data_IF_624723896270
#
_entry.id   IF_624723896270
#
_cell.length_a   1.000
_cell.length_b   1.000
_cell.length_c   1.000
_cell.angle_alpha   90.00
_cell.angle_beta   90.00
_cell.angle_gamma   90.00
#
_symmetry.space_group_name_H-M   'P 1'
#
loop_
_entity.id
_entity.type
_entity.pdbx_description
1 polymer ?
#
# COMPACT_ATOMS: atom_id res chain seq x y z
N UNK A 1 13.17 -8.52 11.99
CA UNK A 1 14.09 -7.46 12.76
C UNK A 1 15.51 -6.83 11.43
N UNK A 2 15.33 -7.15 10.66
CA UNK A 2 16.92 -6.47 9.18
C UNK A 2 15.80 -5.07 8.99
N UNK A 3 14.86 -5.90 8.82
CA UNK A 3 13.67 -5.03 7.51
C UNK A 3 13.53 -3.24 8.63
N UNK A 4 13.25 -4.04 10.00
CA UNK A 4 12.23 -3.10 10.95
C UNK A 4 13.80 -2.04 11.04
N UNK A 5 14.79 -2.26 11.47
CA UNK A 5 16.11 -1.77 11.75
C UNK A 5 16.86 -0.80 9.97
N UNK A 6 16.85 -1.30 9.12
CA UNK A 6 16.90 -0.75 7.94
C UNK A 6 15.62 0.45 7.63
N UNK A 7 14.55 0.74 8.22
CA UNK A 7 13.74 1.63 8.19
C UNK A 7 14.33 2.68 9.39
N UNK A 8 14.91 2.31 10.06
CA UNK A 8 15.54 3.13 11.06
C UNK A 8 14.81 2.84 12.74
N UNK A 9 14.17 1.46 13.08
CA UNK A 9 13.41 1.44 14.30
C UNK A 9 14.51 1.00 15.06
N UNK A 10 14.55 1.37 16.22
CA UNK A 10 15.78 0.76 17.27
C UNK A 10 15.01 -0.18 18.09
N UNK A 11 16.19 0.12 19.15
CA UNK A 11 15.35 -0.59 20.80
C UNK A 11 14.92 0.60 21.73
N UNK A 12 15.57 1.64 21.03
CA UNK A 12 14.18 2.99 22.20
C UNK A 12 12.83 3.43 21.97
N UNK A 13 12.13 2.20 20.76
CA UNK A 13 11.19 2.64 19.78
C UNK A 13 10.05 2.27 21.00
N UNK A 14 8.58 2.45 21.06
CA UNK A 14 7.77 2.11 21.59
C UNK A 14 6.98 2.37 19.59
N UNK A 15 6.33 1.15 19.54
CA UNK A 15 5.73 0.43 18.38
C UNK A 15 4.73 -0.18 18.27
N UNK A 16 3.46 0.70 17.78
CA UNK A 16 2.32 0.05 17.48
C UNK A 16 2.02 -0.94 16.24
N UNK A 17 1.49 -1.73 16.68
CA UNK A 17 1.50 -2.77 15.49
C UNK A 17 -0.28 -2.94 15.15
N UNK A 18 -0.91 -1.90 14.63
CA UNK A 18 -2.18 -1.90 14.11
C UNK A 18 -2.66 -3.12 12.86
N UNK A 19 -1.88 -3.89 12.85
CA UNK A 19 -2.22 -5.08 11.76
C UNK A 19 -3.68 -5.56 12.83
N UNK A 20 -4.05 -7.06 11.87
CA UNK A 20 -5.01 -8.22 12.66
C UNK A 20 -3.76 -9.36 13.40
N UNK A 21 -4.33 -9.26 14.29
CA UNK A 21 -3.08 -10.54 15.07
C UNK A 21 -4.47 -11.90 14.77
N UNK A 22 -4.04 -13.18 14.22
CA UNK A 22 -4.70 -14.28 14.11
C UNK A 22 -3.91 -14.80 13.05
N UNK A 23 -4.65 -15.44 12.14
CA UNK A 23 -4.48 -16.11 10.79
C UNK A 23 -3.47 -14.86 9.58
N UNK A 24 -3.16 -13.83 9.85
CA UNK A 24 -2.81 -13.20 9.46
C UNK A 24 -1.33 -12.71 9.85
N UNK A 25 -0.27 -13.53 9.14
CA UNK A 25 1.07 -13.18 9.33
C UNK A 25 1.79 -11.92 9.85
N UNK A 26 1.28 -10.99 9.02
CA UNK A 26 2.08 -9.24 9.24
C UNK A 26 2.06 -9.01 10.52
N UNK A 27 1.42 -9.25 11.20
CA UNK A 27 1.34 -8.62 12.91
C UNK A 27 2.79 -9.41 13.44
N UNK A 28 2.58 -10.59 13.71
CA UNK A 28 3.29 -11.36 14.43
C UNK A 28 4.59 -11.27 13.61
N UNK A 29 5.15 -11.29 12.26
CA UNK A 29 6.59 -10.99 12.00
C UNK A 29 6.89 -9.82 12.38
N UNK A 30 6.09 -9.17 12.18
CA UNK A 30 6.96 -7.49 12.41
C UNK A 30 7.03 -7.48 13.99
N UNK A 31 5.91 -8.10 14.81
CA UNK A 31 6.44 -8.16 16.37
C UNK A 31 7.47 -9.11 16.86
N UNK A 32 7.63 -9.79 16.45
CA UNK A 32 8.88 -11.10 16.75
C UNK A 32 10.17 -10.53 16.34
N UNK A 33 9.76 -9.51 15.23
CA UNK A 33 11.42 -8.29 14.27
C UNK A 33 11.18 -7.42 15.69
N UNK A 34 10.25 -6.69 16.03
CA UNK A 34 10.63 -5.50 16.53
C UNK A 34 11.12 -5.89 18.01
N UNK A 35 10.63 -7.21 18.81
CA UNK A 35 11.37 -7.49 19.45
C UNK A 35 12.50 -8.06 19.74
N UNK A 36 12.82 -8.37 18.54
CA UNK A 36 14.42 -8.66 18.90
C UNK A 36 15.23 -8.05 18.41
N UNK A 37 15.00 -6.66 18.21
CA UNK A 37 15.97 -5.41 18.16
C UNK A 37 16.01 -4.66 19.63
N UNK A 38 15.15 -5.17 20.44
CA UNK A 38 14.76 -4.30 21.86
C UNK A 38 13.45 -3.27 21.89
N UNK A 39 12.72 -3.04 20.59
CA UNK A 39 11.69 -2.42 20.44
C UNK A 39 11.02 -2.60 21.49
N UNK A 40 10.00 -1.76 21.96
CA UNK A 40 8.45 -1.91 22.91
C UNK A 40 7.64 -2.40 22.04
N UNK A 41 6.65 -2.99 21.48
CA UNK A 41 5.74 -3.52 20.97
C UNK A 41 4.37 -3.30 21.64
N UNK A 42 3.35 -2.37 21.06
CA UNK A 42 1.85 -2.44 21.39
C UNK A 42 1.11 -2.78 20.14
N UNK A 43 0.67 -4.27 20.94
CA UNK A 43 -0.18 -5.24 20.12
C UNK A 43 -1.41 -4.40 19.94
N UNK A 44 -2.07 -3.88 19.07
CA UNK A 44 -3.31 -3.57 19.73
C UNK A 44 -4.28 -4.23 18.48
N UNK A 45 -4.04 -4.69 17.60
CA UNK A 45 -4.38 -5.56 16.32
C UNK A 45 -5.44 -4.32 15.35
N UNK A 46 -5.95 -4.59 14.47
CA UNK A 46 -6.86 -3.55 13.70
C UNK A 46 -7.82 -3.52 13.98
N UNK A 47 -8.48 -2.29 13.91
CA UNK A 47 -9.71 -1.70 14.17
C UNK A 47 -10.08 -0.59 15.26
N UNK A 48 -11.03 -0.65 16.36
CA UNK A 48 -11.54 0.34 17.10
C UNK A 48 -10.19 2.05 17.12
N UNK A 49 -10.32 2.66 16.17
CA UNK A 49 -9.54 3.51 15.48
C UNK A 49 -9.13 4.41 16.58
N UNK A 50 -10.25 4.97 17.34
CA UNK A 50 -10.35 6.14 18.39
C UNK A 50 -9.21 5.66 19.47
N UNK A 51 -9.78 3.91 19.90
CA UNK A 51 -8.78 3.19 21.02
C UNK A 51 -7.45 3.05 20.60
N UNK A 52 -7.18 3.32 19.15
CA UNK A 52 -5.64 2.84 18.64
C UNK A 52 -4.54 4.65 19.05
N UNK A 53 -5.92 5.42 18.67
CA UNK A 53 -5.29 7.05 18.68
C UNK A 53 -5.12 7.41 20.53
N UNK A 54 -5.92 7.21 20.85
CA UNK A 54 -5.41 7.08 22.70
C UNK A 54 -4.26 6.17 23.65
N UNK A 55 -4.11 5.07 22.47
CA UNK A 55 -2.93 4.46 23.06
C UNK A 55 -1.93 4.56 22.53
N UNK A 56 -1.95 5.85 20.84
CA UNK A 56 -0.54 6.39 20.74
C UNK A 56 -0.46 7.58 21.73
N UNK A 57 -1.51 8.36 22.68
CA UNK A 57 -0.82 9.33 23.33
C UNK A 57 -0.89 8.92 24.75
N UNK A 58 -1.00 8.04 25.19
CA UNK A 58 -0.94 7.14 26.51
C UNK A 58 0.61 6.27 26.65
N UNK A 59 0.68 5.85 25.71
CA UNK A 59 1.94 5.36 25.34
C UNK A 59 3.54 5.73 24.63
N UNK A 60 2.95 6.98 24.21
CA UNK A 60 3.84 7.84 23.24
C UNK A 60 4.71 7.33 22.47
N UNK A 61 3.55 6.26 21.65
CA UNK A 61 4.39 5.92 20.99
C UNK A 61 5.10 6.62 19.31
N UNK A 62 6.30 6.21 18.82
CA UNK A 62 7.39 6.68 18.18
C UNK A 62 7.21 6.09 16.52
N UNK A 63 6.25 4.65 16.46
CA UNK A 63 6.44 3.81 15.47
C UNK A 63 5.05 3.54 15.47
N UNK A 64 4.44 3.12 14.14
CA UNK A 64 3.12 2.61 13.68
C UNK A 64 3.29 1.75 12.65
N UNK A 65 2.90 0.14 12.73
CA UNK A 65 2.64 -0.38 11.87
C UNK A 65 1.53 -0.95 11.31
N UNK A 66 1.09 -0.63 9.64
CA UNK A 66 -0.37 -0.52 9.36
C UNK A 66 -0.04 -0.78 7.79
N UNK A 67 -1.55 -1.02 7.42
CA UNK A 67 -1.67 -0.36 6.17
C UNK A 67 -1.37 0.90 5.93
N UNK A 68 -1.69 1.14 4.06
CA UNK A 68 -1.30 3.15 4.12
C UNK A 68 -2.52 3.51 4.43
N UNK A 69 -3.49 2.90 3.84
CA UNK A 69 -5.02 2.85 3.71
C UNK A 69 -5.43 3.48 5.20
N UNK A 70 -5.06 2.12 5.96
CA UNK A 70 -5.28 2.58 7.35
C UNK A 70 -4.42 3.87 8.50
N UNK A 71 -3.50 3.88 7.99
CA UNK A 71 -2.75 4.82 8.64
C UNK A 71 -3.13 6.54 8.23
N UNK A 72 -3.32 6.51 6.79
CA UNK A 72 -4.22 7.45 6.52
C UNK A 72 -5.90 7.92 7.06
N UNK A 73 -6.46 6.46 7.33
CA UNK A 73 -7.82 6.45 8.39
C UNK A 73 -7.71 7.39 9.95
N UNK A 74 -6.14 6.44 10.27
CA UNK A 74 -6.03 6.73 12.08
C UNK A 74 -5.55 8.56 11.49
N UNK A 75 -4.69 9.02 11.02
CA UNK A 75 -4.67 10.35 10.85
C UNK A 75 -5.86 11.37 10.56
N UNK A 76 -6.60 11.29 9.64
CA UNK A 76 -8.11 11.84 9.54
C UNK A 76 -8.78 11.81 10.94
N UNK A 77 -9.50 10.16 11.87
CA UNK A 77 -9.71 10.45 12.88
C UNK A 77 -9.09 10.95 13.74
N UNK A 78 -7.29 11.07 13.96
CA UNK A 78 -7.11 11.91 14.77
C UNK A 78 -6.98 13.38 15.08
N UNK A 79 -7.30 14.03 13.53
CA UNK A 79 -7.38 15.28 13.09
C UNK A 79 -8.76 15.65 13.51
N UNK A 80 -10.08 14.75 13.37
CA UNK A 80 -11.42 14.91 13.92
C UNK A 80 -11.75 14.91 14.91
N UNK A 81 -10.80 14.32 15.73
CA UNK A 81 -10.85 14.55 17.30
C UNK A 81 -10.04 15.78 18.10
N UNK A 82 -9.18 16.31 17.20
CA UNK A 82 -8.55 17.35 17.21
C UNK A 82 -7.44 17.10 18.52
N UNK A 83 -6.85 15.60 18.45
CA UNK A 83 -5.60 15.44 18.92
C UNK A 83 -4.57 15.03 17.96
N UNK A 84 -4.37 15.75 17.16
CA UNK A 84 -3.18 15.10 15.99
C UNK A 84 -2.08 15.94 16.84
N UNK A 85 -1.81 16.95 17.19
CA UNK A 85 -0.40 17.43 17.70
C UNK A 85 0.00 16.21 18.95
N UNK A 86 -1.13 15.69 19.83
CA UNK A 86 -0.79 15.06 20.87
C UNK A 86 -0.22 13.62 20.42
N UNK A 87 0.06 13.28 19.35
CA UNK A 87 0.81 12.12 18.92
C UNK A 87 2.02 12.14 18.02
N UNK A 88 2.84 11.71 19.10
CA UNK A 88 4.39 11.90 18.80
C UNK A 88 4.89 10.48 18.10
N UNK A 89 4.55 9.85 16.76
CA UNK A 89 5.44 9.02 15.72
C UNK A 89 6.38 9.82 14.71
N UNK A 90 7.47 8.74 14.64
CA UNK A 90 8.37 9.43 13.93
C UNK A 90 8.95 8.16 12.92
N UNK A 91 8.02 7.52 12.74
CA UNK A 91 8.29 6.24 12.12
C UNK A 91 7.24 5.22 11.32
N UNK A 92 6.66 5.31 10.15
CA UNK A 92 5.98 4.08 9.76
C UNK A 92 6.25 3.06 8.94
N UNK A 93 5.99 1.88 9.33
CA UNK A 93 6.35 0.87 8.78
C UNK A 93 5.09 -0.48 8.00
N UNK A 94 4.91 0.71 6.69
CA UNK A 94 3.77 0.13 6.05
C UNK A 94 3.69 -1.29 4.48
N UNK A 95 2.74 -1.81 4.77
CA UNK A 95 2.67 -3.02 3.76
C UNK A 95 2.02 -3.60 3.65
N UNK A 96 1.45 -4.83 3.36
CA UNK A 96 0.11 -5.38 3.13
C UNK A 96 -0.54 -5.22 1.64
N UNK A 97 -0.43 -3.85 1.25
CA UNK A 97 -1.34 -2.93 0.05
C UNK A 97 -0.11 -2.04 -0.61
N UNK A 98 -0.81 -1.61 -2.03
CA UNK A 98 0.71 -0.60 -1.88
C UNK A 98 0.43 0.63 -2.05
N UNK A 99 1.31 1.77 -1.96
CA UNK A 99 1.11 2.89 -1.70
C UNK A 99 2.10 3.65 -2.46
N UNK A 100 1.12 4.51 -3.34
CA UNK A 100 1.72 5.89 -4.09
C UNK A 100 2.72 6.63 -3.37
N UNK A 101 3.35 7.51 -3.85
CA UNK A 101 4.45 8.56 -3.64
C UNK A 101 3.56 9.48 -3.04
N UNK A 102 2.35 9.85 -3.87
CA UNK A 102 1.61 11.15 -3.51
C UNK A 102 0.91 10.51 -1.90
N UNK A 103 -0.06 9.33 -2.09
CA UNK A 103 -0.34 8.93 -0.42
C UNK A 103 0.93 8.28 0.54
N UNK A 104 1.89 8.23 0.36
CA UNK A 104 3.29 8.43 1.26
C UNK A 104 3.12 9.78 2.28
N UNK A 105 3.24 10.60 1.21
CA UNK A 105 3.66 12.01 1.46
C UNK A 105 2.44 13.02 1.89
N UNK A 106 1.27 12.15 1.92
CA UNK A 106 0.16 12.31 2.21
C UNK A 106 -0.31 12.14 3.87
N UNK A 107 0.57 10.60 4.25
CA UNK A 107 0.46 10.33 5.40
C UNK A 107 1.28 10.97 6.20
N UNK A 108 2.96 10.90 5.96
CA UNK A 108 3.85 11.79 6.17
C UNK A 108 3.20 12.98 6.78
N UNK A 109 2.91 13.99 5.85
CA UNK A 109 2.62 15.19 6.12
C UNK A 109 1.39 15.36 7.44
N UNK A 110 0.31 14.44 7.55
CA UNK A 110 -0.87 13.99 8.39
C UNK A 110 -0.08 13.69 9.60
N UNK A 111 0.52 12.70 10.08
CA UNK A 111 0.88 11.59 11.36
C UNK A 111 2.40 12.27 11.64
N UNK A 112 3.24 13.22 10.82
CA UNK A 112 4.56 13.43 11.10
C UNK A 112 5.31 12.49 11.06
N UNK A 113 5.27 11.33 10.58
CA UNK A 113 6.22 10.25 10.74
C UNK A 113 6.76 10.65 9.25
N UNK A 114 8.38 9.33 9.48
CA UNK A 114 8.69 8.86 8.10
C UNK A 114 8.16 7.39 8.11
N UNK A 115 7.78 7.46 7.07
CA UNK A 115 7.38 6.46 5.96
C UNK A 115 8.21 5.38 5.26
N UNK A 116 8.27 4.32 5.58
CA UNK A 116 8.82 3.05 4.74
C UNK A 116 7.76 1.98 4.31
N UNK A 117 8.15 1.42 3.06
CA UNK A 117 7.71 0.25 2.58
C UNK A 117 8.05 -1.03 2.68
N UNK A 118 7.12 -2.14 2.90
CA UNK A 118 7.43 -3.26 3.28
C UNK A 118 6.88 -4.62 2.43
N UNK A 119 7.35 -5.52 2.60
CA UNK A 119 7.07 -6.01 1.23
C UNK A 119 7.00 -7.97 1.65
N UNK A 120 5.88 -8.82 2.37
CA UNK A 120 6.09 -9.74 2.39
C UNK A 120 4.58 -10.62 1.71
N UNK A 121 4.56 -11.65 2.15
CA UNK A 121 3.15 -12.89 2.08
C UNK A 121 3.10 -14.15 2.80
N UNK A 122 2.09 -14.33 3.43
CA UNK A 122 2.03 -15.43 4.00
C UNK A 122 2.39 -16.91 3.55
N UNK A 123 2.54 -17.54 2.24
CA UNK A 123 2.87 -17.79 1.65
C UNK A 123 4.68 -18.19 1.66
N UNK A 124 5.01 -17.03 1.52
CA UNK A 124 6.53 -16.76 1.76
C UNK A 124 7.51 -17.30 3.32
N UNK A 125 7.03 -16.20 3.82
CA UNK A 125 7.26 -15.67 5.51
C UNK A 125 6.38 -14.93 6.58
N UNK A 126 5.46 -14.26 5.76
CA UNK A 126 5.28 -12.98 6.02
C UNK A 126 5.64 -11.65 5.96
N UNK A 127 5.68 -10.61 6.66
CA UNK A 127 6.41 -9.64 6.58
C UNK A 127 8.27 -9.74 6.46
N UNK A 128 8.91 -9.06 5.66
CA UNK A 128 10.12 -9.55 5.46
C UNK A 128 10.67 -10.22 4.74
N UNK A 129 10.33 -10.38 3.55
CA UNK A 129 10.57 -10.70 2.21
C UNK A 129 11.68 -9.76 1.56
N UNK A 130 11.26 -8.42 1.43
CA UNK A 130 12.05 -7.49 1.24
C UNK A 130 10.91 -6.02 2.34
N UNK A 131 12.06 -4.74 2.23
CA UNK A 131 11.82 -3.66 3.00
C UNK A 131 12.47 -2.29 3.00
N UNK A 132 12.39 -1.29 2.46
CA UNK A 132 13.04 0.14 2.45
C UNK A 132 13.86 0.21 3.53
N UNK A 133 15.41 1.21 2.88
CA UNK A 133 15.54 1.55 3.74
C UNK A 133 15.56 2.80 4.15
N UNK A 134 16.11 3.84 4.92
CA UNK A 134 16.03 5.29 5.15
C UNK A 134 16.32 6.22 4.07
N UNK A 135 17.05 5.74 3.07
CA UNK A 135 17.03 6.06 1.40
C UNK A 135 16.24 6.18 0.47
N UNK A 136 15.24 4.92 1.26
CA UNK A 136 13.78 4.26 0.11
C UNK A 136 14.08 4.49 -1.49
N UNK A 137 15.52 3.76 -2.23
CA UNK A 137 15.56 3.56 -3.23
C UNK A 137 15.37 2.56 -3.75
N UNK A 138 13.76 1.81 -3.55
CA UNK A 138 13.94 0.63 -2.85
C UNK A 138 13.86 -0.47 -2.20
N UNK A 139 13.16 -1.54 -2.46
CA UNK A 139 13.50 -2.48 -1.15
C UNK A 139 14.09 -3.81 -1.34
N UNK A 140 15.24 -4.05 0.10
CA UNK A 140 16.24 -4.59 -0.17
C UNK A 140 15.58 -6.22 0.57
N UNK A 141 15.61 -6.79 -0.40
CA UNK A 141 15.55 -8.02 -0.76
C UNK A 141 16.55 -8.98 0.25
N UNK A 142 16.01 -9.82 1.33
CA UNK A 142 16.79 -10.61 2.35
C UNK A 142 17.45 -11.64 1.35
N UNK A 143 18.16 -11.35 0.28
CA UNK A 143 18.79 -12.80 -0.29
C UNK A 143 18.78 -14.22 0.50
N UNK A 144 19.41 -13.84 2.17
CA UNK A 144 19.85 -15.16 2.48
C UNK A 144 19.12 -16.22 2.88
N UNK A 145 17.30 -15.37 2.75
CA UNK A 145 16.39 -16.48 2.85
C UNK A 145 15.36 -16.72 1.63
N UNK A 146 15.35 -16.14 0.70
CA UNK A 146 14.94 -16.11 -0.58
C UNK A 146 15.62 -15.38 -1.94
N UNK A 147 15.12 -16.76 -2.63
CA UNK A 147 15.91 -16.10 -4.08
C UNK A 147 14.52 -15.58 -5.05
N UNK A 148 14.72 -14.51 -5.80
CA UNK A 148 13.82 -13.20 -6.49
C UNK A 148 14.40 -13.93 -7.58
N UNK A 149 13.73 -13.54 -8.79
CA UNK A 149 13.46 -14.23 -9.75
C UNK A 149 12.39 -12.78 -10.65
N UNK A 150 12.99 -12.48 -12.09
CA UNK A 150 11.56 -11.76 -12.84
C UNK A 150 11.63 -12.37 -13.98
N UNK A 151 10.27 -13.29 -14.21
CA UNK A 151 10.28 -13.32 -15.60
C UNK A 151 8.96 -12.95 -15.97
N UNK A 152 9.05 -13.11 -17.56
CA UNK A 152 7.29 -12.97 -18.13
C UNK A 152 6.37 -13.04 -18.01
N UNK A 153 5.67 -12.93 -17.41
CA UNK A 153 4.44 -13.67 -17.22
C UNK A 153 3.40 -14.50 -18.03
N UNK A 154 4.14 -14.47 -19.54
CA UNK A 154 3.41 -15.61 -20.45
C UNK A 154 4.13 -16.59 -20.87
N UNK A 155 5.51 -16.10 -21.42
CA UNK A 155 6.61 -17.43 -21.70
C UNK A 155 6.82 -17.62 -20.36
N UNK A 156 6.82 -17.52 -19.18
CA UNK A 156 7.74 -17.89 -18.29
C UNK A 156 8.81 -18.10 -17.99
N UNK A 157 9.88 -17.79 -18.97
CA UNK A 157 11.87 -17.02 -19.09
C UNK A 157 11.76 -16.34 -18.16
N UNK A 158 13.13 -16.72 -17.63
CA UNK A 158 13.68 -15.66 -17.04
C UNK A 158 13.70 -14.43 -17.91
N UNK A 159 13.55 -12.96 -17.07
CA UNK A 159 14.13 -11.69 -18.06
C UNK A 159 15.08 -11.42 -17.40
N UNK A 160 16.16 -10.24 -18.38
CA UNK A 160 17.20 -10.03 -17.84
C UNK A 160 17.33 -9.34 -16.70
N UNK A 161 18.37 -8.85 -16.28
CA UNK A 161 18.59 -8.08 -14.92
C UNK A 161 18.01 -6.46 -15.13
N UNK A 162 17.04 -6.24 -13.85
CA UNK A 162 16.75 -4.57 -14.15
C UNK A 162 15.35 -4.33 -15.15
N UNK A 163 15.26 -5.44 -15.84
CA UNK A 163 13.20 -5.84 -16.76
C UNK A 163 12.54 -5.90 -15.43
N UNK A 164 11.46 -5.22 -16.37
CA UNK A 164 10.04 -5.38 -15.46
C UNK A 164 9.40 -6.82 -15.97
N UNK A 165 9.17 -7.30 -14.54
CA UNK A 165 8.34 -8.64 -14.80
C UNK A 165 7.32 -9.38 -13.75
N UNK A 166 7.13 -10.66 -13.75
CA UNK A 166 6.48 -10.99 -12.54
C UNK A 166 7.25 -11.83 -11.56
N UNK A 167 7.41 -11.35 -10.28
CA UNK A 167 8.26 -11.78 -8.98
C UNK A 167 7.74 -13.17 -8.75
N UNK A 168 8.97 -13.91 -9.14
CA UNK A 168 8.94 -15.58 -8.44
C UNK A 168 10.24 -15.41 -7.13
N UNK A 169 9.32 -16.52 -6.17
CA UNK A 169 10.29 -16.40 -4.85
C UNK A 169 10.42 -17.60 -4.36
N UNK A 170 11.67 -18.18 -4.78
CA UNK A 170 12.03 -19.55 -3.60
C UNK A 170 12.44 -19.29 -2.26
N UNK A 171 11.97 -19.75 -1.13
CA UNK A 171 12.46 -19.92 0.13
C UNK A 171 13.56 -20.88 0.48
N UNK A 172 14.23 -20.15 0.95
CA UNK A 172 15.56 -20.80 1.02
C UNK A 172 16.06 -21.60 2.36
N UNK A 173 15.29 -20.97 3.83
CA UNK A 173 15.75 -21.20 5.05
C UNK A 173 14.16 -21.50 5.64
N UNK A 174 12.82 -21.90 4.48
CA UNK A 174 11.34 -22.17 5.04
C UNK A 174 11.30 -23.67 5.20
N UNK A 175 11.40 -24.14 6.25
CA UNK A 175 11.19 -25.90 6.56
C UNK A 175 9.44 -26.28 6.67
N UNK A 176 8.56 -25.51 6.97
CA UNK A 176 7.26 -25.49 7.04
C UNK A 176 7.08 -25.04 5.24
N UNK A 177 6.66 -25.72 4.48
CA UNK A 177 5.84 -25.67 3.32
C UNK A 177 6.96 -24.84 2.63
N UNK A 178 8.27 -25.39 2.17
CA UNK A 178 9.17 -24.69 1.35
C UNK A 178 8.49 -24.81 -0.17
N UNK A 179 8.17 -23.17 -0.73
CA UNK A 179 8.61 -22.83 -2.10
C UNK A 179 8.86 -22.41 -2.77
N UNK A 180 9.41 -23.53 -4.18
CA UNK A 180 10.03 -23.24 -4.93
C UNK A 180 9.20 -22.53 -6.67
N UNK A 181 10.32 -21.58 -6.77
CA UNK A 181 9.81 -20.85 -7.94
C UNK A 181 8.11 -20.57 -7.74
N UNK A 182 8.21 -19.73 -6.53
CA UNK A 182 6.36 -19.53 -6.42
C UNK A 182 6.29 -18.00 -7.26
N UNK A 183 4.65 -18.18 -8.10
CA UNK A 183 4.85 -16.99 -8.69
C UNK A 183 3.92 -15.99 -7.54
N UNK A 184 4.38 -15.08 -7.43
CA UNK A 184 3.71 -13.76 -6.62
C UNK A 184 2.38 -13.39 -7.48
N UNK A 185 2.86 -13.51 -8.77
CA UNK A 185 1.24 -12.42 -9.58
C UNK A 185 1.77 -10.47 -9.48
N UNK A 186 2.77 -10.72 -8.67
CA UNK A 186 3.11 -9.05 -8.90
C UNK A 186 4.13 -8.48 -9.49
N UNK A 187 4.28 -8.00 -10.01
CA UNK A 187 4.45 -7.18 -11.01
C UNK A 187 5.98 -6.03 -10.19
N UNK A 188 7.35 -6.31 -10.52
CA UNK A 188 8.26 -5.74 -10.23
C UNK A 188 9.20 -5.45 -11.16
N UNK A 189 10.34 -4.87 -10.55
CA UNK A 189 12.19 -5.06 -11.27
C UNK A 189 12.70 -4.43 -10.60
N UNK A 190 13.91 -5.53 -10.41
CA UNK A 190 14.78 -6.03 -9.26
C UNK A 190 16.67 -5.01 -10.06
N UNK A 191 16.69 -3.90 -8.94
CA UNK A 191 18.19 -3.54 -9.12
C UNK A 191 19.42 -3.58 -7.99
N UNK A 192 20.27 -4.37 -8.95
CA UNK A 192 21.41 -5.08 -8.32
C UNK A 192 22.82 -4.05 -7.86
N UNK A 193 22.44 -2.76 -8.30
CA UNK A 193 23.12 -1.99 -8.06
C UNK A 193 23.68 -1.57 -6.43
N UNK A 194 24.68 -1.27 -6.18
CA UNK A 194 24.87 -0.99 -4.56
C UNK A 194 24.06 0.02 -3.81
N UNK A 195 23.36 0.09 -2.50
CA UNK A 195 22.14 0.91 -1.87
C UNK A 195 23.12 2.19 -1.68
N UNK A 196 23.34 3.08 -1.28
CA UNK A 196 24.49 3.96 -0.80
C UNK A 196 24.02 3.88 0.87
N UNK A 197 23.28 3.20 1.69
CA UNK A 197 22.86 3.00 2.44
C UNK A 197 24.01 2.20 3.20
N UNK A 198 24.77 1.30 2.22
CA UNK A 198 25.66 0.59 2.42
C UNK A 198 25.29 -1.17 2.43
N UNK A 199 24.27 -1.22 2.75
CA UNK A 199 23.61 -2.56 2.54
C UNK A 199 23.77 -3.15 0.82
N UNK A 200 24.11 -4.25 0.72
CA UNK A 200 24.86 -5.23 -0.68
C UNK A 200 23.95 -6.19 -1.17
N UNK A 201 22.60 -6.50 -0.53
CA UNK A 201 21.75 -6.61 -1.18
C UNK A 201 20.92 -6.10 -2.43
N UNK A 202 19.91 -6.99 -3.08
CA UNK A 202 19.49 -6.32 -4.17
C UNK A 202 18.21 -5.73 -3.63
N UNK A 203 17.89 -4.63 -4.60
CA UNK A 203 16.42 -4.01 -3.98
C UNK A 203 15.35 -4.36 -4.96
N UNK A 204 14.32 -4.68 -5.32
CA UNK A 204 13.08 -4.33 -5.89
C UNK A 204 12.21 -3.32 -5.72
N UNK A 205 11.85 -3.09 -6.74
CA UNK A 205 10.96 -1.87 -7.25
C UNK A 205 9.68 -2.01 -6.34
N UNK A 206 9.00 -1.12 -5.94
CA UNK A 206 7.45 -0.50 -5.44
C UNK A 206 6.48 -2.35 -6.33
N UNK A 207 5.99 -2.72 -5.71
CA UNK A 207 4.77 -3.54 -6.79
C UNK A 207 4.07 -2.22 -7.52
N UNK A 208 4.35 -2.52 -9.37
CA UNK A 208 3.43 -1.75 -10.02
C UNK A 208 1.70 -2.20 -10.48
N UNK A 209 1.40 -3.29 -9.75
CA UNK A 209 0.47 -4.00 -9.79
C UNK A 209 0.37 -5.19 -10.06
N UNK A 210 -0.50 -6.63 -9.93
CA UNK A 210 -0.51 -8.22 -10.25
C UNK A 210 -1.07 -8.15 -11.43
N UNK A 211 -0.93 -9.05 -12.09
CA UNK A 211 -1.09 -9.91 -13.05
C UNK A 211 -2.78 -10.35 -12.95
N UNK A 212 -3.21 -10.82 -12.31
CA UNK A 212 -4.33 -11.37 -11.53
C UNK A 212 -5.41 -10.05 -11.33
N UNK A 213 -4.96 -9.03 -10.95
CA UNK A 213 -5.49 -7.94 -10.20
C UNK A 213 -5.73 -6.95 -11.41
N UNK A 214 -5.70 -6.92 -12.87
CA UNK A 214 -5.30 -6.49 -14.05
C UNK A 214 -6.44 -6.31 -14.65
N UNK A 215 -7.89 -5.22 -14.18
CA UNK A 215 -8.85 -5.66 -15.00
C UNK A 215 -8.31 -5.14 -16.54
N UNK A 216 -9.62 -6.22 -17.12
CA UNK A 216 -9.66 -6.09 -18.87
C UNK A 216 -10.87 -5.37 -18.79
N UNK A 217 -10.27 -4.34 -19.87
CA UNK A 217 -11.73 -3.54 -20.00
C UNK A 217 -11.64 -2.73 -21.32
N UNK A 218 -12.83 -3.49 -22.17
CA UNK A 218 -12.70 -3.51 -23.62
C UNK A 218 -11.42 -3.62 -24.50
N UNK A 219 -10.94 -4.93 -23.94
CA UNK A 219 -9.21 -5.71 -24.05
C UNK A 219 -8.43 -4.51 -23.73
N UNK A 220 -8.10 -3.36 -23.07
CA UNK A 220 -7.26 -2.73 -22.43
C UNK A 220 -7.30 -3.32 -21.37
N UNK A 221 -5.67 -3.43 -21.09
CA UNK A 221 -5.29 -3.87 -19.56
C UNK A 221 -5.35 -2.56 -18.61
N UNK A 222 -5.86 -2.09 -17.41
CA UNK A 222 -6.06 -1.60 -16.53
C UNK A 222 -5.67 -1.63 -15.14
N UNK A 223 -4.80 -1.20 -14.52
CA UNK A 223 -4.26 -1.24 -13.25
C UNK A 223 -5.11 -0.59 -12.66
N UNK A 224 -5.05 -0.70 -11.01
CA UNK A 224 -6.05 -0.27 -9.93
C UNK A 224 -4.88 1.29 -9.76
N UNK A 225 -3.92 0.74 -9.73
CA UNK A 225 -2.67 1.76 -8.96
C UNK A 225 -2.50 2.62 -10.04
N UNK A 226 -2.68 2.87 -11.30
CA UNK A 226 -2.52 3.90 -12.68
C UNK A 226 -3.97 5.06 -12.01
N UNK A 227 -5.34 4.32 -12.19
CA UNK A 227 -5.86 4.91 -11.21
C UNK A 227 -6.08 5.89 -10.09
N UNK A 228 -5.25 4.72 -9.34
CA UNK A 228 -5.01 5.56 -7.91
C UNK A 228 -4.04 7.01 -8.00
N UNK A 229 -2.92 7.08 -9.04
CA UNK A 229 -2.20 7.81 -9.16
C UNK A 229 -2.28 9.00 -9.41
N UNK A 230 -3.75 8.88 -10.45
CA UNK A 230 -4.41 10.10 -11.34
C UNK A 230 -4.67 10.65 -9.97
N UNK A 231 -5.79 10.01 -9.20
CA UNK A 231 -6.53 10.58 -8.06
C UNK A 231 -5.61 11.14 -7.22
N UNK A 232 -4.91 11.14 -6.90
CA UNK A 232 -4.14 11.35 -5.62
C UNK A 232 -3.35 12.28 -6.16
N UNK A 233 -3.40 13.19 -7.61
CA UNK A 233 -3.05 14.43 -7.88
C UNK A 233 -4.09 15.44 -7.76
N UNK A 234 -5.10 15.27 -7.35
CA UNK A 234 -5.99 16.55 -6.65
C UNK A 234 -6.65 16.60 -5.43
N UNK A 235 -6.13 17.71 -5.14
CA UNK A 235 -5.96 18.69 -3.71
C UNK A 235 -7.96 18.10 -3.33
N UNK A 236 -8.62 18.44 -4.59
CA UNK A 236 -10.20 18.71 -4.03
C UNK A 236 -11.19 17.48 -3.38
N UNK A 237 -10.09 16.26 -3.67
CA UNK A 237 -10.80 14.85 -3.20
C UNK A 237 -9.78 13.93 -2.08
N UNK A 238 -11.03 13.27 -1.21
CA UNK A 238 -9.95 12.69 -0.53
C UNK A 238 -9.70 11.12 -0.81
N UNK A 239 -8.98 10.56 -0.14
CA UNK A 239 -7.97 9.32 -0.91
C UNK A 239 -8.75 8.22 -0.92
N UNK A 240 -9.96 8.00 -0.66
CA UNK A 240 -10.93 7.02 -0.84
C UNK A 240 -12.14 7.20 -2.12
N UNK A 241 -11.38 5.94 -2.77
CA UNK A 241 -11.93 6.10 -4.07
C UNK A 241 -12.76 4.11 -4.47
N UNK A 242 -13.99 3.89 -5.17
CA UNK A 242 -14.20 2.43 -5.75
C UNK A 242 -14.06 2.24 -7.19
N UNK A 243 -13.85 1.40 -7.38
CA UNK A 243 -14.00 0.98 -8.84
C UNK A 243 -14.74 -0.05 -9.31
N UNK A 244 -15.63 0.33 -10.14
CA UNK A 244 -17.02 -0.33 -10.48
C UNK A 244 -17.06 -0.59 -11.38
N UNK A 245 -17.05 -2.29 -11.45
CA UNK A 245 -17.18 -2.49 -13.05
C UNK A 245 -18.23 -3.40 -13.39
N UNK A 246 -19.00 -3.26 -14.82
CA UNK A 246 -20.31 -3.84 -14.77
C UNK A 246 -20.42 -4.16 -16.17
N UNK A 247 -20.88 -4.49 -16.83
CA UNK A 247 -21.19 -5.01 -18.07
C UNK A 247 -22.48 -4.51 -18.65
N UNK A 248 -22.86 -3.62 -19.88
CA UNK A 248 -23.99 -3.68 -20.78
C UNK A 248 -23.69 -4.06 -22.51
N UNK A 249 -24.72 -4.39 -22.87
CA UNK A 249 -24.80 -4.31 -24.36
C UNK A 249 -23.25 -4.93 -25.02
N UNK A 250 -22.89 -6.20 -24.24
CA UNK A 250 -21.46 -6.95 -24.49
C UNK A 250 -20.50 -6.13 -24.22
N UNK A 251 -20.50 -4.56 -23.54
CA UNK A 251 -19.20 -3.75 -23.32
C UNK A 251 -19.06 -4.02 -22.19
N UNK A 252 -17.66 -3.23 -21.59
CA UNK A 252 -17.00 -3.29 -20.31
C UNK A 252 -17.26 -1.85 -19.93
N UNK A 253 -17.93 -1.74 -18.97
CA UNK A 253 -17.61 -0.12 -17.90
C UNK A 253 -17.00 -0.14 -16.76
N UNK A 254 -16.33 0.92 -17.15
CA UNK A 254 -15.33 1.56 -15.41
C UNK A 254 -16.09 2.63 -15.03
N UNK A 255 -16.52 2.65 -13.77
CA UNK A 255 -16.55 3.84 -13.38
C UNK A 255 -15.80 3.58 -12.21
N UNK A 256 -15.44 5.30 -12.07
CA UNK A 256 -14.36 5.32 -10.58
C UNK A 256 -15.06 6.40 -9.61
N UNK A 257 -15.17 5.53 -8.50
CA UNK A 257 -16.15 6.85 -7.50
C UNK A 257 -15.48 7.53 -7.05
N UNK A 258 -15.12 8.88 -6.15
CA UNK A 258 -14.21 9.54 -5.55
C UNK A 258 -14.93 10.20 -4.72
N UNK A 259 -14.03 10.15 -3.35
CA UNK A 259 -14.73 11.11 -2.61
C UNK A 259 -14.43 12.64 -2.24
N UNK A 260 -15.19 13.89 -2.48
CA UNK A 260 -14.55 14.68 -2.72
C UNK A 260 -13.88 14.80 -0.28
N UNK A 261 -12.91 15.80 -0.81
CA UNK A 261 -11.88 16.08 0.57
C UNK A 261 -13.09 17.02 1.78
N UNK A 262 -14.15 17.77 0.70
CA UNK A 262 -14.86 18.74 1.31
C UNK A 262 -15.83 18.59 1.01
N UNK A 263 -17.39 18.71 1.71
CA UNK A 263 -18.62 18.22 1.06
C UNK A 263 -19.30 20.00 0.65
N UNK A 264 -18.10 20.97 0.86
CA UNK A 264 -18.81 22.56 0.43
C UNK A 264 -18.15 22.45 -1.65
N UNK A 265 -17.62 21.83 -1.83
CA UNK A 265 -17.93 21.66 -3.03
C UNK A 265 -19.02 21.74 -4.02
N UNK A 266 -20.03 20.68 -3.25
CA UNK A 266 -21.26 19.90 -3.56
C UNK A 266 -22.54 21.46 -3.92
N UNK A 267 -22.00 22.53 -2.98
CA UNK A 267 -22.85 23.74 -3.21
C UNK A 267 -22.24 24.62 -4.63
N UNK A 268 -20.93 23.96 -5.47
CA UNK A 268 -20.52 24.85 -6.66
C UNK A 268 -20.84 23.91 -7.64
N UNK A 269 -21.78 23.94 -8.09
CA UNK A 269 -22.03 22.74 -9.64
C UNK A 269 -20.95 23.20 -10.66
N UNK A 270 -20.47 24.28 -10.77
CA UNK A 270 -19.21 24.68 -11.78
C UNK A 270 -18.32 24.25 -11.44
N UNK A 271 -18.14 24.04 -10.59
CA UNK A 271 -16.20 23.69 -9.94
C UNK A 271 -16.16 21.93 -10.00
N UNK A 272 -17.53 21.79 -9.44
CA UNK A 272 -17.72 20.28 -9.23
C UNK A 272 -17.29 19.70 -10.83
N UNK A 273 -18.12 19.57 -11.39
CA UNK A 273 -17.94 19.68 -13.11
C UNK A 273 -16.74 19.75 -13.45
N UNK A 274 -16.15 20.76 -13.43
CA UNK A 274 -14.60 21.41 -13.79
C UNK A 274 -13.64 20.11 -13.12
N UNK A 275 -13.83 19.98 -11.90
CA UNK A 275 -12.99 18.41 -11.28
C UNK A 275 -13.10 17.74 -11.53
N UNK A 276 -14.77 16.99 -12.30
CA UNK A 276 -14.85 15.96 -12.81
C UNK A 276 -14.41 15.46 -14.36
N UNK A 277 -14.64 16.53 -14.74
CA UNK A 277 -13.80 16.58 -16.29
C UNK A 277 -12.57 16.49 -16.54
N UNK A 278 -11.74 17.40 -15.51
CA UNK A 278 -10.05 16.93 -15.50
C UNK A 278 -9.77 15.83 -15.01
N UNK A 279 -10.30 14.80 -14.12
CA UNK A 279 -10.29 13.86 -13.51
C UNK A 279 -10.41 12.66 -14.61
N UNK A 280 -11.87 13.28 -15.18
CA UNK A 280 -11.73 12.06 -16.47
C UNK A 280 -10.96 12.26 -17.71
N UNK A 281 -10.71 13.18 -18.15
CA UNK A 281 -9.86 13.65 -18.95
C UNK A 281 -8.41 13.15 -18.73
N UNK A 282 -7.71 13.17 -17.06
CA UNK A 282 -6.63 12.60 -17.01
C UNK A 282 -6.48 11.19 -16.76
N UNK A 283 -7.51 10.66 -16.49
CA UNK A 283 -8.18 9.23 -16.31
C UNK A 283 -7.68 8.25 -17.98
N UNK A 284 -8.20 9.40 -18.65
CA UNK A 284 -8.77 8.78 -20.39
C UNK A 284 -7.37 9.05 -20.46
N UNK A 285 -5.90 9.99 -20.38
CA UNK A 285 -4.99 9.94 -21.08
C UNK A 285 -4.14 8.95 -20.59
N UNK A 286 -3.71 8.20 -19.39
CA UNK A 286 -3.61 7.27 -17.83
C UNK A 286 -3.86 5.73 -18.53
N UNK A 287 -5.31 5.89 -18.85
CA UNK A 287 -5.74 4.67 -19.16
C UNK A 287 -5.89 3.98 -20.63
N UNK A 288 -6.25 5.41 -21.43
CA UNK A 288 -6.32 5.19 -22.76
C UNK A 288 -8.07 4.74 -22.94
N UNK A 289 -8.81 4.45 -22.01
CA UNK A 289 -9.96 4.15 -22.36
C UNK A 289 -11.09 5.58 -21.56
N UNK A 290 -12.53 5.44 -21.80
CA UNK A 290 -13.36 6.27 -21.34
C UNK A 290 -13.42 5.52 -20.11
N UNK A 291 -13.45 6.56 -19.05
CA UNK A 291 -14.07 5.95 -17.63
C UNK A 291 -15.44 7.17 -17.01
N UNK A 292 -16.37 6.29 -16.68
CA UNK A 292 -17.39 7.44 -15.87
C UNK A 292 -16.24 7.74 -14.27
N UNK A 293 -16.66 8.88 -14.22
CA UNK A 293 -16.18 9.37 -13.13
C UNK A 293 -17.24 10.02 -12.17
N UNK A 294 -17.42 9.17 -11.05
CA UNK A 294 -18.49 9.93 -9.88
C UNK A 294 -17.74 10.37 -8.35
N UNK A 295 -18.42 11.90 -8.34
CA UNK A 295 -17.54 12.57 -7.31
C UNK A 295 -18.98 11.92 -6.15
N UNK A 296 -18.48 11.90 -5.13
CA UNK A 296 -19.42 10.91 -3.87
C UNK A 296 -19.16 12.09 -2.86
N UNK A 297 -19.94 12.11 -1.82
CA UNK A 297 -19.75 13.08 -0.91
C UNK A 297 -19.13 12.85 0.42
N UNK A 298 -18.38 13.15 0.98
CA UNK A 298 -17.15 12.96 2.10
C UNK A 298 -17.91 12.29 3.05
N UNK A 299 -17.17 10.63 3.34
CA UNK A 299 -17.73 9.73 3.96
C UNK A 299 -18.72 8.09 3.92
N UNK A 300 -18.92 9.02 2.21
CA UNK A 300 -19.95 8.29 1.67
C UNK A 300 -19.56 6.38 1.03
N UNK A 301 -18.27 6.52 1.33
CA UNK A 301 -17.52 5.26 1.19
C UNK A 301 -17.54 4.82 2.19
N UNK A 302 -17.34 3.05 2.18
CA UNK A 302 -16.90 1.99 3.47
C UNK A 302 -15.39 2.74 3.83
N UNK A 303 -15.12 2.83 4.86
CA UNK A 303 -13.81 2.72 5.34
C UNK A 303 -12.95 1.61 5.97
N UNK A 304 -12.16 0.77 5.36
CA UNK A 304 -11.51 -0.36 5.89
C UNK A 304 -10.26 -0.43 7.20
N UNK A 305 -10.95 -1.03 7.91
CA UNK A 305 -9.80 -1.06 8.98
C UNK A 305 -8.34 -1.94 9.08
N UNK A 306 -8.11 -1.91 7.42
CA UNK A 306 -7.06 -3.22 7.34
C UNK A 306 -6.69 -3.16 5.38
N UNK A 307 -6.79 -4.32 4.75
CA UNK A 307 -6.54 -3.80 3.20
C UNK A 307 -7.51 -3.43 2.77
N UNK A 308 -7.95 -2.97 1.62
CA UNK A 308 -8.75 -1.52 1.18
C UNK A 308 -9.61 -2.57 -0.13
N UNK A 309 -10.75 -2.81 0.19
CA UNK A 309 -11.27 -3.91 -1.08
C UNK A 309 -12.02 -2.30 -1.98
N UNK A 310 -10.94 -1.91 -3.40
CA UNK A 310 -11.67 -0.88 -4.05
C UNK A 310 -12.15 -1.34 -5.44
N UNK A 311 -12.47 -2.56 -5.30
CA UNK A 311 -12.73 -3.12 -6.68
C UNK A 311 -14.30 -4.00 -6.56
N UNK A 312 -15.09 -3.28 -7.17
CA UNK A 312 -16.26 -4.12 -7.10
C UNK A 312 -17.13 -4.47 -8.87
N UNK A 313 -16.54 -5.62 -8.66
CA UNK A 313 -16.63 -6.15 -10.53
C UNK A 313 -18.07 -7.01 -10.49
N UNK A 314 -19.43 -6.21 -11.19
CA UNK A 314 -20.68 -6.31 -11.34
C UNK A 314 -20.54 -7.26 -12.67
N UNK A 315 -19.92 -7.75 -13.20
CA UNK A 315 -19.79 -8.25 -14.65
C UNK A 315 -20.58 -9.76 -14.58
N UNK A 316 -20.49 -10.42 -13.53
CA UNK A 316 -21.02 -11.86 -13.32
C UNK A 316 -22.55 -11.97 -12.62
N UNK A 317 -22.84 -10.52 -12.29
CA UNK A 317 -24.04 -10.56 -11.62
C UNK A 317 -24.89 -10.39 -12.92
#
# INVERSE_FOLDING_TARGET
>A
ARLCMAAGASEDDIIQIAFGYGLFTGALGLHYGLEKIGATVVPTSSGNTEKQIMLMQDFKTSGLVSTPSYAQYIGETAKEMGVIDKINLRLGLFGSEGCTEEMRSQIEKTLGLFATDNYGMSELMGPGVSGECELRCGMHINEDHFLAEVIDPHTLQVLPKGAQGELVVTTLSKEGIPMLRYRTKDITKIDYEPCKCGRTFARMAKIMGRTDDMLKIRGVNVFPSQIESVLMGFEQIAPHYQLVITRSNFSDHLEVKVELADSSLLENYAALESLRCSIHHNLKTVLGIETKVSLVEHKSLERFQGKAKRILDLRSQ
#
